data_IF_492072571485
#
_entry.id   IF_492072571485
#
_cell.length_a   1.000
_cell.length_b   1.000
_cell.length_c   1.000
_cell.angle_alpha   90.00
_cell.angle_beta   90.00
_cell.angle_gamma   90.00
#
_symmetry.space_group_name_H-M   'P 1'
#
loop_
_entity.id
_entity.type
_entity.pdbx_description
1 polymer ?
#
# COMPACT_ATOMS: atom_id res chain seq x y z
N UNK A 1 -15.63 19.93 13.99
CA UNK A 1 -13.73 19.61 13.39
C UNK A 1 -12.84 18.15 14.72
N UNK A 2 -13.11 17.54 13.82
CA UNK A 2 -12.47 16.06 14.18
C UNK A 2 -11.49 16.55 15.08
N UNK A 3 -11.41 15.91 16.20
CA UNK A 3 -10.63 16.18 17.38
C UNK A 3 -9.39 15.18 17.25
N UNK A 4 -8.07 15.52 17.27
CA UNK A 4 -6.32 14.92 16.89
C UNK A 4 -6.66 13.24 17.75
N UNK A 5 -7.32 13.26 18.34
CA UNK A 5 -7.30 11.55 19.02
C UNK A 5 -8.48 10.74 17.91
N UNK A 6 -9.50 11.57 17.56
CA UNK A 6 -10.07 11.14 16.65
C UNK A 6 -9.56 10.57 15.26
N UNK A 7 -8.69 11.90 14.65
CA UNK A 7 -7.85 11.37 13.28
C UNK A 7 -6.62 10.28 13.66
N UNK A 8 -5.76 10.44 14.83
CA UNK A 8 -4.92 9.19 14.76
C UNK A 8 -5.72 7.77 15.27
N UNK A 9 -7.09 7.68 15.95
CA UNK A 9 -7.41 6.34 15.56
C UNK A 9 -8.35 6.14 14.52
N UNK A 10 -8.37 6.94 13.75
CA UNK A 10 -9.06 7.10 11.81
C UNK A 10 -7.69 6.61 11.58
N UNK A 11 -6.50 7.03 11.56
CA UNK A 11 -5.10 6.70 10.44
C UNK A 11 -4.88 5.32 10.86
N UNK A 12 -4.79 4.60 12.43
CA UNK A 12 -4.82 3.30 12.42
C UNK A 12 -5.60 2.89 12.18
N UNK A 13 -6.86 2.78 12.08
CA UNK A 13 -7.58 2.07 11.80
C UNK A 13 -7.82 1.56 10.20
N UNK A 14 -7.48 2.63 9.09
CA UNK A 14 -6.96 2.70 7.77
C UNK A 14 -5.84 1.90 7.29
N UNK A 15 -4.62 2.16 8.60
CA UNK A 15 -3.55 1.25 8.33
C UNK A 15 -3.40 -0.09 8.40
N UNK A 16 -4.67 -0.77 9.38
CA UNK A 16 -4.85 -1.69 9.66
C UNK A 16 -5.49 -2.39 8.68
N UNK A 17 -6.74 -1.56 7.88
CA UNK A 17 -7.54 -1.91 6.90
C UNK A 17 -6.45 -2.49 5.50
N UNK A 18 -5.90 -1.28 5.39
CA UNK A 18 -4.77 -1.58 4.27
C UNK A 18 -4.04 -3.23 4.76
N UNK A 19 -3.06 -3.11 5.93
CA UNK A 19 -2.52 -4.18 6.05
C UNK A 19 -3.47 -5.73 5.93
N UNK A 20 -4.53 -5.59 6.31
CA UNK A 20 -5.57 -6.81 5.91
C UNK A 20 -6.01 -7.02 4.38
N UNK A 21 -6.12 -5.61 3.78
CA UNK A 21 -6.31 -5.80 1.95
C UNK A 21 -4.84 -6.41 1.67
N UNK A 22 -3.92 -6.51 1.76
CA UNK A 22 -2.83 -6.59 1.24
C UNK A 22 -2.38 -8.06 1.35
N UNK A 23 -2.90 -8.64 2.99
CA UNK A 23 -2.78 -10.23 2.81
C UNK A 23 -3.87 -11.07 2.24
N UNK A 24 -5.12 -10.35 2.50
CA UNK A 24 -6.74 -10.87 1.95
C UNK A 24 -6.12 -11.09 0.71
N UNK A 25 -5.96 -10.21 -0.44
CA UNK A 25 -5.97 -9.85 -1.75
C UNK A 25 -4.65 -11.22 -2.49
N UNK A 26 -3.82 -11.16 -1.33
CA UNK A 26 -2.58 -11.72 -1.50
C UNK A 26 -1.41 -11.06 -2.57
N UNK A 27 -1.33 -9.85 -2.79
CA UNK A 27 -1.20 -8.46 -3.10
C UNK A 27 0.39 -8.62 -3.40
N UNK A 28 1.24 -9.65 -2.19
CA UNK A 28 2.61 -9.53 -2.36
C UNK A 28 2.91 -10.73 -3.73
N UNK A 29 2.15 -12.11 -3.17
CA UNK A 29 2.77 -13.16 -3.81
C UNK A 29 2.16 -12.60 -5.46
N UNK A 30 1.03 -12.37 -5.83
CA UNK A 30 0.65 -11.60 -7.11
C UNK A 30 1.22 -10.75 -7.73
N UNK A 31 2.31 -9.90 -7.21
CA UNK A 31 3.28 -9.01 -7.55
C UNK A 31 4.59 -9.33 -7.36
N UNK A 32 5.29 -10.18 -6.62
CA UNK A 32 6.22 -10.89 -6.88
C UNK A 32 6.89 -11.09 -8.11
N UNK A 33 5.61 -11.92 -9.16
CA UNK A 33 5.88 -12.38 -10.50
C UNK A 33 7.21 -11.30 -11.26
N UNK A 34 6.32 -9.79 -10.90
CA UNK A 34 6.99 -8.67 -11.30
C UNK A 34 7.95 -8.04 -11.07
N UNK A 35 8.87 -8.50 -9.64
CA UNK A 35 10.07 -8.20 -8.62
C UNK A 35 9.55 -8.04 -7.42
N UNK A 36 10.15 -6.75 -6.59
CA UNK A 36 9.76 -7.09 -5.05
C UNK A 36 8.52 -5.89 -4.52
N UNK A 37 7.68 -6.13 -4.35
CA UNK A 37 6.59 -5.34 -3.98
C UNK A 37 7.06 -4.57 -2.51
N UNK A 38 6.40 -3.68 -2.50
CA UNK A 38 6.49 -2.63 -1.31
C UNK A 38 5.79 -1.72 -1.56
N UNK A 39 5.08 -1.59 -0.16
CA UNK A 39 3.96 -0.43 0.11
C UNK A 39 4.55 0.90 -0.02
N UNK A 40 3.85 2.12 -0.90
CA UNK A 40 4.65 3.33 -0.92
C UNK A 40 3.32 4.30 -0.20
N UNK A 41 3.62 5.47 -0.49
CA UNK A 41 2.56 6.22 -0.16
C UNK A 41 2.09 6.80 1.42
N UNK A 42 0.77 6.80 2.07
CA UNK A 42 0.03 7.29 2.63
C UNK A 42 0.31 6.50 3.71
N UNK A 43 0.21 5.17 3.40
CA UNK A 43 0.24 3.86 4.51
C UNK A 43 1.88 3.75 4.23
N UNK A 44 3.07 3.95 3.76
CA UNK A 44 4.42 3.94 4.28
C UNK A 44 4.99 4.73 5.06
N UNK A 45 4.24 6.23 5.25
CA UNK A 45 4.47 7.07 5.59
C UNK A 45 3.63 7.02 7.25
N UNK A 46 2.60 6.16 7.39
CA UNK A 46 1.59 5.92 8.62
C UNK A 46 1.30 7.97 8.61
N UNK A 47 0.56 8.42 7.53
CA UNK A 47 -0.13 9.51 7.26
C UNK A 47 -1.63 9.61 6.50
N UNK A 48 -2.40 8.38 6.78
CA UNK A 48 -3.19 7.85 5.91
C UNK A 48 -4.44 8.46 6.44
N UNK A 49 -5.66 8.95 5.77
CA UNK A 49 -6.55 10.54 6.07
C UNK A 49 -8.10 9.45 5.30
N UNK A 50 -7.29 8.63 4.03
CA UNK A 50 -8.33 7.81 2.86
C UNK A 50 -8.01 6.55 2.66
N UNK A 51 -8.93 5.84 1.88
CA UNK A 51 -8.73 4.46 1.92
C UNK A 51 -8.67 4.58 0.32
N UNK A 52 -7.21 4.71 0.30
CA UNK A 52 -6.16 4.72 -0.58
C UNK A 52 -5.00 3.19 -0.38
N UNK A 53 -4.15 2.70 -0.94
CA UNK A 53 -3.87 1.89 -1.09
C UNK A 53 -2.59 1.80 -2.12
N UNK A 54 -1.12 2.63 -2.02
CA UNK A 54 -0.44 2.85 -2.97
C UNK A 54 0.52 1.55 -2.98
N UNK A 55 0.68 0.53 -4.00
CA UNK A 55 2.14 0.05 -3.89
C UNK A 55 2.61 -0.35 -4.78
N UNK A 56 4.66 -0.29 -4.91
CA UNK A 56 5.15 -0.11 -6.14
C UNK A 56 6.07 -1.86 -5.92
N UNK A 57 6.60 -1.92 -7.12
CA UNK A 57 7.63 -3.03 -7.56
C UNK A 57 8.52 -3.00 -8.22
N UNK A 58 9.61 -2.99 -7.17
CA UNK A 58 11.21 -2.62 -7.76
C UNK A 58 12.00 -3.96 -8.39
N UNK A 59 11.68 -3.74 -9.90
CA UNK A 59 12.19 -4.77 -10.55
C UNK A 59 13.77 -4.62 -11.01
N UNK A 60 14.81 -5.48 -11.29
CA UNK A 60 16.10 -5.29 -11.52
C UNK A 60 16.12 -5.08 -13.13
N UNK A 61 15.47 -4.94 -14.15
CA UNK A 61 15.44 -4.60 -15.34
C UNK A 61 13.84 -4.51 -15.62
N UNK A 62 13.40 -3.32 -16.09
CA UNK A 62 12.35 -2.87 -17.10
C UNK A 62 12.34 -3.45 -18.00
N UNK A 63 11.46 -4.85 -18.56
CA UNK A 63 11.01 -4.80 -20.03
C UNK A 63 10.07 -4.38 -20.81
N UNK A 64 10.62 -3.33 -21.29
CA UNK A 64 9.49 -2.20 -21.81
C UNK A 64 8.38 -3.10 -23.13
N UNK A 65 9.19 -4.34 -23.84
CA UNK A 65 8.20 -5.03 -24.75
C UNK A 65 7.12 -5.64 -23.99
N UNK A 66 6.73 -5.72 -22.19
CA UNK A 66 6.13 -6.43 -21.95
C UNK A 66 4.76 -5.80 -21.60
N UNK A 67 5.12 -4.56 -21.69
CA UNK A 67 4.43 -2.96 -21.62
C UNK A 67 3.75 -2.26 -22.47
N UNK A 68 4.12 -2.35 -23.68
CA UNK A 68 4.09 -2.23 -25.28
C UNK A 68 2.92 -2.84 -26.02
#
# INVERSE_FOLDING_TARGET
MIKQEELLAHQLQLQAEADAIVEEMHLKQLLEEAGTPLKVGSVALGLMVWRDLDMTVVCSKLNIATIS
#
